data_IF_300821196491
#
_entry.id   IF_300821196491
#
_cell.length_a   1.000
_cell.length_b   1.000
_cell.length_c   1.000
_cell.angle_alpha   90.00
_cell.angle_beta   90.00
_cell.angle_gamma   90.00
#
_symmetry.space_group_name_H-M   'P 1'
#
loop_
_entity.id
_entity.type
_entity.pdbx_description
1 polymer ?
#
# COMPACT_ATOMS: atom_id res chain seq x y z
N UNK A 1 -6.22 5.67 -28.04
CA UNK A 1 -5.23 5.01 -26.68
C UNK A 1 -4.96 5.95 -25.28
N UNK A 2 -5.59 5.24 -24.24
CA UNK A 2 -6.36 5.77 -22.94
C UNK A 2 -4.78 6.67 -22.88
N UNK A 3 -4.71 8.12 -22.09
CA UNK A 3 -3.37 8.83 -21.60
C UNK A 3 -3.47 8.04 -19.94
N UNK A 4 -2.12 7.97 -19.67
CA UNK A 4 -2.01 8.26 -18.19
C UNK A 4 -2.89 9.27 -17.16
N UNK A 5 -3.23 10.28 -18.26
CA UNK A 5 -4.08 11.45 -17.05
C UNK A 5 -5.46 11.03 -17.62
N UNK A 6 -5.93 10.47 -18.31
CA UNK A 6 -7.06 10.19 -18.17
C UNK A 6 -7.51 9.10 -17.17
N UNK A 7 -6.63 8.19 -16.96
CA UNK A 7 -7.00 6.92 -15.94
C UNK A 7 -6.95 7.59 -15.05
N UNK A 8 -6.15 8.95 -14.61
CA UNK A 8 -5.99 9.57 -13.34
C UNK A 8 -7.64 10.36 -12.95
N UNK A 9 -7.96 11.11 -14.07
CA UNK A 9 -8.98 12.20 -14.18
C UNK A 9 -10.69 11.24 -13.83
N UNK A 10 -10.04 9.72 -14.23
CA UNK A 10 -11.35 8.48 -14.14
C UNK A 10 -11.51 8.59 -12.40
N UNK A 11 -10.20 8.24 -12.11
CA UNK A 11 -10.07 7.65 -10.45
C UNK A 11 -10.89 8.95 -9.52
N UNK A 12 -10.30 10.32 -10.21
CA UNK A 12 -10.88 11.53 -9.64
C UNK A 12 -12.08 11.44 -9.57
N UNK A 13 -12.59 11.34 -10.43
CA UNK A 13 -14.00 11.37 -10.80
C UNK A 13 -14.86 10.40 -9.56
N UNK A 14 -14.19 9.22 -9.84
CA UNK A 14 -14.71 8.36 -9.08
C UNK A 14 -14.72 7.85 -7.19
N UNK A 15 -13.84 9.10 -7.03
CA UNK A 15 -13.81 8.90 -6.01
C UNK A 15 -14.53 9.76 -5.05
N UNK A 16 -15.44 8.64 -4.15
CA UNK A 16 -16.51 8.87 -3.35
C UNK A 16 -15.99 10.40 -1.71
N UNK A 17 -15.25 10.77 -1.65
CA UNK A 17 -14.93 11.07 -0.17
C UNK A 17 -14.89 10.15 0.92
N UNK A 18 -14.91 9.01 0.82
CA UNK A 18 -14.54 8.17 1.76
C UNK A 18 -12.60 7.89 1.86
N UNK A 19 -12.08 7.53 2.89
CA UNK A 19 -10.73 7.43 2.77
C UNK A 19 -10.46 6.31 1.96
N UNK A 20 -10.00 6.89 1.07
CA UNK A 20 -9.33 5.89 -0.26
C UNK A 20 -8.11 5.74 -0.92
N UNK A 21 -7.36 5.47 -0.89
CA UNK A 21 -6.09 5.17 -1.03
C UNK A 21 -6.00 4.36 -3.14
N UNK A 22 -5.31 4.77 -4.16
CA UNK A 22 -5.75 4.18 -5.14
C UNK A 22 -4.35 3.89 -6.07
N UNK A 23 -3.97 2.47 -5.51
CA UNK A 23 -2.30 2.02 -5.82
C UNK A 23 -2.24 2.34 -7.42
N UNK A 24 -1.25 2.91 -7.86
CA UNK A 24 -1.20 2.68 -9.49
C UNK A 24 -0.25 2.22 -9.92
N UNK A 25 1.10 1.50 -9.00
CA UNK A 25 1.92 0.73 -9.40
C UNK A 25 1.35 -1.09 -9.05
N UNK A 26 2.05 -2.03 -9.79
CA UNK A 26 1.72 -3.27 -9.69
C UNK A 26 1.48 -3.74 -7.70
N UNK A 27 0.70 -4.36 -7.99
CA UNK A 27 0.30 -5.14 -6.99
C UNK A 27 0.56 -6.37 -6.92
N UNK A 28 0.61 -7.03 -4.91
CA UNK A 28 0.61 -8.40 -5.45
C UNK A 28 -0.41 -9.37 -5.52
N UNK A 29 -1.48 -8.83 -4.99
CA UNK A 29 -3.16 -9.46 -5.28
C UNK A 29 -4.15 -8.72 -4.98
N UNK A 30 -4.84 -8.50 -5.58
CA UNK A 30 -6.04 -8.21 -5.53
C UNK A 30 -7.67 -8.95 -5.72
N UNK A 31 -8.51 -8.33 -5.19
CA UNK A 31 -10.46 -9.23 -5.39
C UNK A 31 -10.90 -9.08 -6.61
N UNK A 32 -11.17 -9.90 -7.26
CA UNK A 32 -11.06 -10.19 -8.54
C UNK A 32 -12.72 -9.83 -8.67
N UNK A 33 -13.22 -10.34 -7.97
CA UNK A 33 -14.69 -10.10 -7.53
C UNK A 33 -15.20 -8.82 -7.06
N UNK A 34 -14.40 -8.01 -6.68
CA UNK A 34 -15.02 -6.46 -6.14
C UNK A 34 -14.31 -5.35 -6.83
N UNK A 35 -14.62 -5.11 -7.53
CA UNK A 35 -14.74 -3.96 -8.31
C UNK A 35 -15.25 -2.53 -8.17
N UNK A 36 -14.59 -1.56 -7.73
CA UNK A 36 -15.31 0.00 -7.95
C UNK A 36 -15.39 0.29 -9.81
N UNK A 37 -14.49 0.18 -10.62
CA UNK A 37 -14.95 -0.03 -11.89
C UNK A 37 -14.07 -1.14 -12.94
N UNK A 38 -14.22 -0.70 -13.87
CA UNK A 38 -13.62 -2.04 -15.11
C UNK A 38 -12.21 -2.02 -14.59
N UNK A 39 -11.66 -1.27 -14.40
CA UNK A 39 -9.79 -1.59 -13.90
C UNK A 39 -9.38 -1.06 -12.50
N UNK A 40 -10.65 -0.93 -11.82
CA UNK A 40 -10.50 -0.44 -10.50
C UNK A 40 -10.81 -1.66 -9.09
N UNK A 41 -9.66 -2.52 -8.51
CA UNK A 41 -9.76 -3.28 -7.97
C UNK A 41 -9.69 -3.32 -6.37
N UNK A 42 -10.34 -4.06 -5.47
CA UNK A 42 -10.10 -3.50 -3.89
C UNK A 42 -8.47 -4.40 -4.01
N UNK A 43 -7.26 -3.89 -3.57
CA UNK A 43 -6.39 -4.42 -3.24
C UNK A 43 -6.05 -5.14 -1.86
N UNK A 44 -5.40 -6.42 -2.29
CA UNK A 44 -5.60 -7.40 -0.90
C UNK A 44 -3.86 -7.46 -0.09
N UNK A 45 -3.04 -7.80 -1.15
CA UNK A 45 -1.40 -7.73 -0.58
C UNK A 45 -1.44 -6.35 -1.19
N UNK A 46 -0.89 -5.66 -0.68
CA UNK A 46 -0.42 -4.13 -1.05
C UNK A 46 1.02 -3.92 -0.56
N UNK A 47 1.48 -3.82 -0.85
CA UNK A 47 3.36 -3.09 0.18
C UNK A 47 4.10 -2.68 -1.03
N UNK A 48 5.15 -2.06 -0.82
CA UNK A 48 6.12 -1.77 -1.96
C UNK A 48 5.57 -1.30 -3.11
N UNK A 49 4.45 -0.47 -2.77
CA UNK A 49 4.00 0.45 -4.44
C UNK A 49 4.66 1.75 -3.54
N UNK A 50 4.98 2.16 -5.23
CA UNK A 50 5.71 3.61 -5.39
C UNK A 50 4.90 4.60 -6.04
N UNK A 51 3.34 4.43 -6.33
CA UNK A 51 2.66 5.42 -7.05
C UNK A 51 0.93 4.84 -6.67
N UNK A 52 0.99 5.64 -6.22
CA UNK A 52 -0.51 6.03 -5.58
C UNK A 52 -0.87 7.99 -5.71
N UNK A 53 -2.80 7.69 -5.35
CA UNK A 53 -3.61 8.66 -5.43
C UNK A 53 -3.99 8.29 -3.70
N UNK A 54 -3.92 9.67 -2.94
CA UNK A 54 -4.20 9.17 -1.74
C UNK A 54 -5.49 10.84 -1.79
N UNK A 55 -6.43 10.73 -0.90
CA UNK A 55 -7.39 11.60 -0.74
C UNK A 55 -7.36 12.00 0.62
N UNK A 56 -7.95 13.56 0.56
CA UNK A 56 -7.41 14.19 1.84
C UNK A 56 -8.13 13.69 2.97
N UNK A 57 -9.29 12.69 2.80
CA UNK A 57 -9.93 12.05 4.27
C UNK A 57 -9.01 10.94 4.59
N UNK A 58 -8.72 10.15 3.60
CA UNK A 58 -7.61 9.13 4.01
C UNK A 58 -6.44 10.20 4.15
N UNK A 59 -5.55 10.63 3.69
CA UNK A 59 -4.45 11.39 4.36
C UNK A 59 -4.65 11.62 5.70
N UNK A 60 -5.73 12.17 6.12
CA UNK A 60 -6.05 12.80 7.75
C UNK A 60 -6.35 11.46 8.57
N UNK A 61 -6.90 10.56 8.09
CA UNK A 61 -7.04 9.54 8.52
C UNK A 61 -5.47 8.74 8.91
N UNK A 62 -5.04 8.70 7.59
CA UNK A 62 -3.36 7.97 8.31
C UNK A 62 -2.51 8.50 9.13
N UNK A 63 -2.90 9.95 9.20
CA UNK A 63 -1.89 11.20 10.18
C UNK A 63 -2.16 11.02 11.19
N UNK A 64 -3.67 10.54 11.67
CA UNK A 64 -3.83 10.40 13.12
C UNK A 64 -3.82 8.92 13.62
N UNK A 65 -3.74 8.35 12.39
CA UNK A 65 -3.96 6.48 12.77
C UNK A 65 -2.23 6.15 13.26
N UNK A 66 -1.35 6.61 12.37
CA UNK A 66 0.09 6.57 12.67
C UNK A 66 1.02 7.21 13.52
N UNK A 67 0.04 8.50 14.04
CA UNK A 67 0.87 9.00 15.11
C UNK A 67 1.75 8.72 16.00
N UNK A 68 1.65 7.58 16.69
CA UNK A 68 2.57 6.53 16.77
C UNK A 68 3.15 5.63 16.29
N UNK A 69 3.91 5.88 15.28
CA UNK A 69 4.82 4.64 14.43
C UNK A 69 4.73 3.48 14.97
N UNK A 70 3.78 2.84 14.64
CA UNK A 70 4.11 1.32 14.79
C UNK A 70 3.35 0.28 13.76
N UNK A 71 3.63 1.47 12.33
CA UNK A 71 3.66 0.45 11.37
C UNK A 71 4.59 1.30 9.80
N UNK A 72 5.30 0.44 9.22
CA UNK A 72 5.82 0.78 8.29
C UNK A 72 4.92 1.88 7.23
N UNK A 73 5.43 3.12 6.60
CA UNK A 73 4.70 3.62 5.98
C UNK A 73 3.65 2.90 4.62
N UNK A 74 4.63 2.10 3.90
CA UNK A 74 4.07 0.91 3.24
C UNK A 74 3.77 -0.13 3.00
N UNK A 75 3.00 0.13 4.55
CA UNK A 75 2.26 -1.66 4.99
C UNK A 75 0.76 -1.63 4.67
N UNK A 76 0.42 -0.68 3.31
CA UNK A 76 -0.70 -0.57 2.69
C UNK A 76 -1.78 -1.48 3.12
N UNK A 77 -1.61 -3.05 3.37
CA UNK A 77 -2.33 -4.43 3.15
C UNK A 77 -2.81 -3.72 5.00
N UNK A 78 -1.73 -4.00 5.43
CA UNK A 78 -2.36 -3.47 6.91
C UNK A 78 -3.36 -2.38 7.62
N UNK A 79 -3.28 -1.40 6.94
CA UNK A 79 -4.09 0.07 7.42
C UNK A 79 -5.38 -0.75 6.54
N UNK A 80 -5.38 -0.99 5.18
CA UNK A 80 -6.99 -1.81 5.02
C UNK A 80 -7.16 -2.71 5.91
N UNK A 81 -6.57 -3.87 6.56
CA UNK A 81 -6.63 -4.70 7.48
C UNK A 81 -7.53 -4.13 8.47
N UNK A 82 -6.99 -3.22 9.36
CA UNK A 82 -7.06 -2.51 10.44
C UNK A 82 -8.37 -2.13 10.13
N UNK A 83 -8.63 -1.26 9.22
CA UNK A 83 -9.83 -0.42 8.70
C UNK A 83 -9.69 0.81 8.39
N UNK A 84 -8.75 1.12 8.34
CA UNK A 84 -8.24 2.62 8.63
C UNK A 84 -8.44 3.68 7.40
N UNK A 85 -8.18 2.66 5.82
CA UNK A 85 -8.62 3.40 5.05
C UNK A 85 -8.84 2.05 3.82
N UNK A 86 -9.50 2.58 2.74
CA UNK A 86 -9.90 1.71 1.41
C UNK A 86 -8.63 1.93 0.34
N UNK A 87 -8.36 0.32 0.25
CA UNK A 87 -7.14 0.50 -1.02
C UNK A 87 -7.82 0.03 -1.63
N UNK A 88 -7.55 0.45 -2.98
CA UNK A 88 -7.81 -0.12 -4.84
C UNK A 88 -6.92 0.24 -5.58
N UNK A 89 -6.63 -0.98 -6.41
CA UNK A 89 -5.67 -1.07 -7.05
C UNK A 89 -5.79 -0.71 -8.50
N UNK A 90 -5.47 -0.03 -9.79
CA UNK A 90 -5.19 -0.04 -10.77
C UNK A 90 -4.77 -1.23 -11.69
N UNK A 91 -5.81 -1.86 -12.61
CA UNK A 91 -5.23 -2.89 -13.36
C UNK A 91 -5.74 -2.51 -15.11
N UNK A 92 -4.87 -2.66 -16.10
CA UNK A 92 -3.33 -2.96 -15.28
C UNK A 92 -2.97 -1.99 -14.98
N UNK A 93 -1.62 -1.75 -14.03
CA UNK A 93 -1.19 -1.20 -13.55
C UNK A 93 -0.54 0.33 -14.19
N UNK A 94 -0.35 1.12 -13.96
CA UNK A 94 -0.44 2.67 -14.60
C UNK A 94 1.03 2.94 -14.54
N UNK A 95 1.71 2.76 -13.19
CA UNK A 95 3.05 3.14 -13.27
C UNK A 95 4.16 2.02 -12.83
N UNK A 96 5.08 2.20 -13.89
CA UNK A 96 6.17 1.82 -13.96
C UNK A 96 7.27 1.28 -12.57
N UNK A 97 8.12 1.03 -11.97
CA UNK A 97 9.29 0.68 -11.93
C UNK A 97 10.52 0.68 -12.95
N UNK A 98 11.40 0.84 -12.77
CA UNK A 98 12.71 1.30 -13.55
C UNK A 98 13.65 0.24 -12.92
N UNK A 99 13.22 0.39 -11.57
CA UNK A 99 14.70 -0.83 -11.18
C UNK A 99 13.61 -1.90 -10.20
N UNK A 100 12.81 -2.84 -10.97
CA UNK A 100 11.68 -4.43 -10.88
C UNK A 100 13.29 -5.19 -9.75
N UNK A 101 14.65 -4.80 -10.22
CA UNK A 101 15.94 -5.99 -9.70
C UNK A 101 16.20 -5.69 -8.39
N UNK A 102 16.01 -4.19 -7.89
CA UNK A 102 16.28 -3.30 -7.00
C UNK A 102 18.21 -3.06 -7.52
N UNK A 103 18.63 -3.04 -8.19
CA UNK A 103 20.18 -3.35 -8.88
C UNK A 103 20.46 -1.78 -8.58
N UNK A 104 19.48 -0.74 -8.89
CA UNK A 104 19.99 0.46 -8.45
C UNK A 104 19.28 1.21 -7.61
N UNK A 105 18.92 0.34 -6.77
CA UNK A 105 18.15 0.93 -5.03
C UNK A 105 19.44 0.95 -4.38
N UNK A 106 19.64 2.42 -4.15
CA UNK A 106 21.17 2.84 -2.95
C UNK A 106 20.60 2.67 -1.50
N UNK A 107 19.66 1.89 -1.24
CA UNK A 107 19.12 1.28 0.12
C UNK A 107 19.13 -0.22 0.54
N UNK A 108 19.06 -0.89 -0.66
CA UNK A 108 19.14 -2.58 -1.03
C UNK A 108 20.12 -3.33 0.22
N UNK A 109 21.24 -2.54 -0.13
CA UNK A 109 22.33 -3.61 0.56
C UNK A 109 22.20 -3.19 1.73
N UNK A 110 21.61 -2.45 2.93
CA UNK A 110 22.01 -2.25 4.11
C UNK A 110 20.48 -2.75 4.31
N UNK A 111 19.27 -2.81 3.77
CA UNK A 111 17.80 -3.92 3.85
C UNK A 111 18.75 -4.96 3.97
N UNK A 112 19.57 -5.74 3.08
CA UNK A 112 19.78 -6.88 3.00
C UNK A 112 20.85 -7.61 4.61
N UNK A 113 21.54 -6.44 5.35
CA UNK A 113 21.89 -6.71 6.38
C UNK A 113 21.19 -6.62 7.46
N UNK A 114 20.19 -5.99 7.46
CA UNK A 114 19.14 -6.03 8.86
C UNK A 114 17.64 -6.92 8.44
N UNK A 115 17.69 -7.92 7.41
CA UNK A 115 17.11 -9.09 7.25
C UNK A 115 16.79 -9.44 8.69
N UNK A 116 17.82 -10.30 8.63
CA UNK A 116 18.38 -11.69 10.32
C UNK A 116 17.66 -11.02 11.08
N UNK A 117 17.86 -9.69 11.61
CA UNK A 117 18.08 -8.89 12.78
C UNK A 117 16.69 -8.00 13.22
N UNK A 118 15.67 -8.34 11.93
CA UNK A 118 14.66 -7.55 11.72
C UNK A 118 13.30 -8.61 12.37
N UNK A 119 13.99 -9.82 11.60
CA UNK A 119 13.11 -11.24 11.77
C UNK A 119 13.29 -11.88 13.02
N UNK A 120 14.29 -11.57 14.23
CA UNK A 120 14.66 -11.77 14.82
C UNK A 120 13.96 -11.18 15.89
N UNK A 121 14.08 -9.89 16.14
CA UNK A 121 12.95 -8.77 16.81
C UNK A 121 11.57 -8.85 16.29
N UNK A 122 11.27 -9.37 15.56
CA UNK A 122 9.52 -9.90 15.25
C UNK A 122 9.39 -10.73 16.19
N UNK A 123 9.98 -11.93 15.77
CA UNK A 123 9.63 -13.53 16.72
C UNK A 123 9.76 -12.92 18.28
N UNK A 124 10.47 -11.92 18.67
CA UNK A 124 10.84 -11.85 19.93
C UNK A 124 9.88 -10.87 20.61
N UNK A 125 9.06 -9.69 19.80
CA UNK A 125 8.14 -9.24 20.14
C UNK A 125 6.97 -10.18 19.65
N UNK A 126 6.46 -10.99 19.19
CA UNK A 126 5.66 -12.15 18.82
C UNK A 126 5.55 -12.90 20.42
N UNK A 127 6.32 -13.24 20.89
CA UNK A 127 6.52 -14.52 21.74
C UNK A 127 6.70 -13.52 23.14
N UNK A 128 6.89 -12.15 23.15
CA UNK A 128 6.82 -11.32 24.65
C UNK A 128 5.74 -10.72 24.29
N UNK A 129 4.75 -10.25 23.23
CA UNK A 129 3.20 -9.40 23.42
C UNK A 129 1.94 -10.77 23.04
N UNK A 130 2.20 -11.98 23.50
CA UNK A 130 1.38 -12.88 23.60
C UNK A 130 1.26 -13.15 24.78
N UNK A 131 0.75 -12.30 26.14
CA UNK A 131 0.14 -12.74 27.38
C UNK A 131 -0.45 -11.66 28.34
N UNK A 132 -1.30 -11.56 28.07
CA UNK A 132 -2.49 -10.66 29.06
C UNK A 132 -3.51 -11.08 28.44
N UNK A 133 -4.01 -12.25 28.55
CA UNK A 133 -5.57 -12.65 29.15
C UNK A 133 -5.70 -12.57 30.76
#
# INVERSE_FOLDING_TARGET
MKSYLDEIDEIIALDDKKPNVYLLSKVYSYIHNKKLNDNIFIAFNAWGTHGYIINNHAAQCLYKKLKSIRYEADMWWIFRLVGFINIYCHIPHIINTKDIDKSDSTIESERKQYINIREKIRINIMKNGSCSQ
#
